data_IF_992424647170
#
_entry.id   IF_992424647170
#
_cell.length_a   1.000
_cell.length_b   1.000
_cell.length_c   1.000
_cell.angle_alpha   90.00
_cell.angle_beta   90.00
_cell.angle_gamma   90.00
#
_symmetry.space_group_name_H-M   'P 1'
#
loop_
_entity.id
_entity.type
_entity.pdbx_description
1 polymer ?
#
# COMPACT_ATOMS: atom_id res chain seq x y z
N UNK A 1 1.37 12.84 5.79
CA UNK A 1 2.16 12.20 4.49
C UNK A 1 3.03 12.89 3.66
N UNK A 2 2.30 14.25 3.05
CA UNK A 2 2.53 15.32 2.00
C UNK A 2 4.29 15.74 2.33
N UNK A 3 4.53 16.13 3.87
CA UNK A 3 5.39 16.66 4.22
C UNK A 3 6.51 15.40 4.74
N UNK A 4 6.22 14.69 4.83
CA UNK A 4 7.20 13.28 5.01
C UNK A 4 7.90 12.95 3.10
N UNK A 5 6.89 12.87 2.57
CA UNK A 5 7.80 12.64 1.20
C UNK A 5 8.25 14.32 0.42
N UNK A 6 8.09 15.07 0.94
CA UNK A 6 8.98 16.84 0.40
C UNK A 6 10.12 16.59 1.02
N UNK A 7 10.74 15.67 2.09
CA UNK A 7 11.81 15.95 2.66
C UNK A 7 11.32 17.58 3.62
N UNK A 8 10.68 17.79 4.30
CA UNK A 8 10.61 18.53 5.46
C UNK A 8 11.91 18.67 6.41
N UNK A 9 12.33 19.70 6.52
CA UNK A 9 13.99 20.01 7.31
C UNK A 9 13.18 19.55 9.01
N UNK A 10 11.74 19.78 9.05
CA UNK A 10 11.19 19.53 10.33
C UNK A 10 10.99 17.47 10.84
N UNK A 11 11.44 16.99 9.85
CA UNK A 11 11.36 15.15 9.92
C UNK A 11 12.49 14.59 9.38
N UNK A 12 12.83 13.78 10.70
CA UNK A 12 14.35 13.40 10.13
C UNK A 12 14.10 11.65 10.11
N UNK A 13 14.61 11.52 9.04
CA UNK A 13 14.18 10.39 8.08
C UNK A 13 15.72 9.30 8.74
N UNK A 14 15.67 8.27 9.31
CA UNK A 14 16.95 7.53 9.44
C UNK A 14 17.61 7.11 8.22
N UNK A 15 18.73 6.62 8.25
CA UNK A 15 19.56 6.69 7.04
C UNK A 15 19.25 5.63 6.12
N UNK A 16 18.74 4.71 6.52
CA UNK A 16 18.64 3.02 5.53
C UNK A 16 16.79 3.24 5.08
N UNK A 17 16.30 4.07 5.67
CA UNK A 17 14.62 4.68 5.48
C UNK A 17 14.40 4.82 4.14
N UNK A 18 13.90 3.43 3.52
CA UNK A 18 13.51 3.71 1.66
C UNK A 18 11.83 3.59 1.81
N UNK A 19 11.85 4.58 1.50
CA UNK A 19 9.85 4.69 1.52
C UNK A 19 9.05 4.47 0.38
N UNK A 20 7.93 3.44 0.67
CA UNK A 20 7.33 3.18 -0.86
C UNK A 20 6.11 4.51 -0.82
N UNK A 21 4.95 4.81 -1.35
CA UNK A 21 4.19 4.98 -0.95
C UNK A 21 2.60 5.05 -1.90
N UNK A 22 1.89 4.83 -1.34
CA UNK A 22 0.85 4.80 -2.51
C UNK A 22 -0.25 5.84 -1.85
N UNK A 23 -0.80 6.94 -2.98
CA UNK A 23 -1.07 8.23 -2.63
C UNK A 23 -2.77 7.63 -2.85
N UNK A 24 -4.03 8.42 -2.57
CA UNK A 24 -4.93 7.90 -2.69
C UNK A 24 -5.60 7.99 -4.43
N UNK A 25 -5.11 9.04 -5.59
CA UNK A 25 -5.18 9.02 -6.50
C UNK A 25 -3.93 8.37 -7.12
N UNK A 26 -3.72 7.08 -7.94
CA UNK A 26 -2.66 6.22 -8.59
C UNK A 26 -2.32 6.77 -9.45
N UNK A 27 -1.10 7.00 -9.60
CA UNK A 27 -0.45 7.58 -10.97
C UNK A 27 0.90 6.81 -11.34
N UNK A 28 0.78 6.88 -12.81
CA UNK A 28 1.97 5.84 -13.69
C UNK A 28 2.68 7.25 -14.32
N UNK A 29 3.79 6.86 -14.38
CA UNK A 29 4.98 7.86 -15.31
C UNK A 29 4.55 7.88 -16.63
N UNK A 30 4.63 6.18 -17.58
CA UNK A 30 3.66 6.18 -18.81
C UNK A 30 2.43 5.18 -18.37
N UNK A 31 1.56 5.58 -18.97
CA UNK A 31 0.04 5.31 -19.01
C UNK A 31 0.01 4.11 -20.21
N UNK A 32 0.85 4.18 -20.92
CA UNK A 32 1.11 3.71 -22.44
C UNK A 32 1.52 2.48 -22.43
N UNK A 33 2.24 2.04 -21.36
CA UNK A 33 2.84 0.70 -20.63
C UNK A 33 2.00 -0.26 -20.62
N UNK A 34 1.57 -1.20 -20.86
CA UNK A 34 1.32 -2.80 -20.36
C UNK A 34 1.46 -2.65 -18.86
N UNK A 35 0.39 -3.29 -18.38
CA UNK A 35 0.99 -4.12 -16.77
C UNK A 35 2.50 -5.08 -16.71
N UNK A 36 2.22 -5.76 -17.71
CA UNK A 36 4.19 -6.39 -17.80
C UNK A 36 5.09 -5.55 -17.89
N UNK A 37 4.67 -4.53 -18.88
CA UNK A 37 6.15 -3.81 -19.26
C UNK A 37 6.23 -2.94 -18.00
N UNK A 38 5.47 -2.60 -17.18
CA UNK A 38 5.53 -1.57 -16.06
C UNK A 38 5.86 -2.47 -14.79
N UNK A 39 5.80 -3.10 -15.06
CA UNK A 39 6.04 -5.03 -13.55
C UNK A 39 7.15 -5.31 -13.86
N UNK A 40 8.18 -5.41 -15.51
CA UNK A 40 9.34 -5.45 -15.19
C UNK A 40 10.42 -4.62 -14.57
N UNK A 41 10.48 -3.02 -14.62
CA UNK A 41 10.92 -2.43 -14.12
C UNK A 41 10.90 -2.59 -13.13
N UNK A 42 10.13 -3.27 -11.79
CA UNK A 42 10.77 -3.45 -10.63
C UNK A 42 10.91 -5.10 -10.33
N UNK A 43 10.68 -5.69 -11.53
CA UNK A 43 10.88 -7.77 -10.90
C UNK A 43 12.86 -7.81 -11.63
N UNK A 44 13.13 -8.54 -10.85
CA UNK A 44 14.48 -8.99 -11.19
C UNK A 44 14.61 -10.93 -11.65
N UNK A 45 14.51 -11.13 -13.13
CA UNK A 45 13.93 -12.54 -13.50
C UNK A 45 13.49 -12.82 -14.90
N UNK A 46 13.56 -13.90 -14.88
CA UNK A 46 12.95 -14.65 -16.32
C UNK A 46 11.23 -14.56 -16.18
N UNK A 47 11.11 -13.99 -17.15
CA UNK A 47 9.26 -13.75 -17.46
C UNK A 47 8.59 -14.35 -16.69
N UNK A 48 8.97 -15.43 -17.00
CA UNK A 48 7.89 -16.79 -16.38
C UNK A 48 7.57 -16.96 -14.65
N UNK A 49 8.39 -16.26 -14.35
CA UNK A 49 8.28 -15.81 -12.29
C UNK A 49 7.39 -14.53 -12.36
N UNK A 50 8.16 -13.46 -13.62
CA UNK A 50 7.38 -12.24 -13.77
C UNK A 50 5.76 -12.61 -13.83
N UNK A 51 5.28 -13.18 -14.88
CA UNK A 51 4.15 -13.96 -14.64
C UNK A 51 3.35 -14.52 -13.44
N UNK A 52 3.77 -15.67 -12.81
CA UNK A 52 3.70 -16.16 -12.02
C UNK A 52 3.61 -15.14 -10.85
N UNK A 53 4.47 -13.99 -10.78
CA UNK A 53 4.31 -13.05 -9.40
C UNK A 53 3.07 -12.58 -9.76
N UNK A 54 2.93 -11.78 -10.95
CA UNK A 54 1.77 -11.15 -11.29
C UNK A 54 0.09 -12.05 -10.89
N UNK A 55 0.58 -12.97 -11.52
CA UNK A 55 -0.95 -13.88 -10.90
C UNK A 55 -1.58 -13.57 -9.70
N UNK A 56 -0.21 -13.70 -8.88
CA UNK A 56 -0.76 -13.18 -7.21
C UNK A 56 -1.47 -12.16 -7.21
N UNK A 57 -1.55 -11.01 -7.56
CA UNK A 57 -2.34 -9.65 -7.84
C UNK A 57 -3.43 -10.06 -8.75
N UNK A 58 -3.41 -10.51 -9.26
CA UNK A 58 -4.69 -10.78 -9.79
C UNK A 58 -4.63 -10.15 -11.48
N UNK A 59 -3.47 -10.70 -12.19
CA UNK A 59 -3.33 -10.07 -13.40
C UNK A 59 -3.02 -11.41 -13.99
N UNK A 60 -3.80 -12.26 -14.38
CA UNK A 60 -3.68 -13.45 -15.89
C UNK A 60 -3.95 -13.05 -17.34
N UNK A 61 -3.54 -13.56 -17.58
CA UNK A 61 -3.54 -14.40 -19.30
C UNK A 61 -3.30 -12.89 -19.41
N UNK A 62 -4.16 -12.19 -20.53
CA UNK A 62 -4.27 -11.45 -21.60
C UNK A 62 -4.07 -10.05 -20.78
N UNK A 63 -4.50 -10.12 -19.68
CA UNK A 63 -4.26 -8.77 -18.89
C UNK A 63 -3.35 -8.74 -18.06
N UNK A 64 -1.97 -8.77 -18.58
CA UNK A 64 -0.73 -8.63 -18.53
C UNK A 64 -0.19 -7.59 -19.77
N UNK A 65 -0.94 -7.66 -20.50
CA UNK A 65 -1.07 -6.56 -21.55
C UNK A 65 -1.50 -5.74 -22.05
N UNK A 66 -2.67 -5.50 -20.76
CA UNK A 66 -3.54 -4.54 -21.27
C UNK A 66 -2.71 -3.32 -20.47
N UNK A 67 -3.55 -2.31 -20.97
CA UNK A 67 -2.48 -1.24 -21.37
C UNK A 67 -2.67 -0.04 -19.56
N UNK A 68 -1.61 0.28 -19.20
CA UNK A 68 -2.28 0.81 -17.77
C UNK A 68 -3.04 2.07 -17.95
N UNK A 69 -3.23 3.01 -19.13
CA UNK A 69 -4.60 4.14 -19.13
C UNK A 69 -5.95 3.22 -19.14
N UNK A 70 -5.86 2.07 -19.33
CA UNK A 70 -7.17 0.95 -19.43
C UNK A 70 -7.80 0.39 -18.32
N UNK A 71 -6.77 0.57 -17.20
CA UNK A 71 -6.74 -0.24 -15.79
C UNK A 71 -7.78 0.53 -15.52
N UNK A 72 -8.61 -0.22 -14.27
CA UNK A 72 -9.99 0.47 -13.95
C UNK A 72 -9.18 0.83 -12.09
N UNK A 73 -9.61 1.08 -11.44
CA UNK A 73 -9.10 1.88 -10.22
C UNK A 73 -8.55 0.44 -9.67
N UNK A 74 -8.95 -0.55 -9.05
CA UNK A 74 -8.42 -1.37 -8.30
C UNK A 74 -7.33 -2.09 -9.03
N UNK A 75 -6.93 -1.93 -10.16
CA UNK A 75 -6.31 -3.02 -11.25
C UNK A 75 -4.88 -2.20 -11.08
N UNK A 76 -5.12 -0.59 -10.77
CA UNK A 76 -4.04 0.23 -10.60
C UNK A 76 -3.41 -0.05 -9.26
N UNK A 77 -4.43 -0.18 -8.09
CA UNK A 77 -3.75 -0.15 -6.88
C UNK A 77 -3.32 -1.43 -6.96
N UNK A 78 -3.73 -2.30 -7.71
CA UNK A 78 -2.97 -3.99 -7.46
C UNK A 78 -1.22 -4.01 -8.55
N UNK A 79 -1.78 -3.25 -9.09
CA UNK A 79 -0.36 -2.54 -9.74
C UNK A 79 1.31 -2.39 -8.84
N UNK A 80 0.17 -1.31 -8.76
CA UNK A 80 1.34 -0.09 -7.42
C UNK A 80 1.61 -1.49 -6.13
N UNK A 81 0.77 -1.98 -5.75
CA UNK A 81 0.71 -2.59 -4.68
C UNK A 81 2.46 -3.66 -4.92
N UNK A 82 2.06 -4.47 -6.64
CA UNK A 82 2.86 -5.24 -6.70
C UNK A 82 4.82 -4.38 -6.75
N UNK A 83 4.50 -3.41 -7.70
CA UNK A 83 5.54 -2.14 -8.12
C UNK A 83 6.72 -2.30 -6.59
N UNK A 84 5.58 -1.64 -5.71
CA UNK A 84 6.36 -1.80 -4.55
C UNK A 84 6.66 -2.64 -3.72
N UNK A 85 5.81 -4.07 -3.64
CA UNK A 85 6.90 -5.10 -2.62
C UNK A 85 7.66 -5.29 -3.59
N UNK A 86 7.84 -5.25 -4.88
CA UNK A 86 9.40 -6.26 -5.82
C UNK A 86 10.20 -4.84 -5.53
N UNK A 87 10.12 -3.83 -4.76
CA UNK A 87 11.11 -3.01 -4.46
C UNK A 87 11.91 -3.10 -3.02
N UNK A 88 12.75 -2.86 -2.64
CA UNK A 88 13.53 -2.68 -1.46
C UNK A 88 13.19 -2.00 -0.43
N UNK A 89 12.20 -1.08 -0.50
CA UNK A 89 11.59 -0.49 0.63
C UNK A 89 11.19 -1.35 1.87
N UNK A 90 11.11 -0.46 2.63
CA UNK A 90 11.18 -0.82 3.99
C UNK A 90 10.20 0.23 5.09
N UNK A 91 9.52 0.77 3.98
CA UNK A 91 8.32 1.62 4.81
C UNK A 91 7.56 2.18 3.91
N UNK A 92 6.21 1.71 4.45
CA UNK A 92 5.41 2.11 3.59
C UNK A 92 4.02 3.03 3.97
N UNK A 93 4.50 3.63 3.21
CA UNK A 93 3.18 4.87 3.51
C UNK A 93 1.71 4.72 2.56
N UNK A 94 0.80 4.91 3.25
CA UNK A 94 -0.61 4.27 2.23
C UNK A 94 -1.60 5.22 2.56
N UNK A 95 -2.21 5.96 1.66
CA UNK A 95 -3.28 6.69 1.90
C UNK A 95 -4.86 6.88 1.64
N UNK A 96 -5.66 6.17 2.25
CA UNK A 96 -6.70 5.63 1.84
C UNK A 96 -6.85 4.16 1.18
N UNK A 97 -6.25 2.87 1.15
CA UNK A 97 -5.47 2.42 0.13
C UNK A 97 -6.70 1.20 -0.45
N UNK A 98 -8.15 1.53 0.62
CA UNK A 98 -9.27 0.59 0.28
C UNK A 98 -10.14 1.06 0.15
N UNK A 99 -9.94 2.77 -0.98
CA UNK A 99 -11.09 3.48 -1.51
C UNK A 99 -11.44 2.93 -3.09
N UNK A 100 -12.90 2.45 -3.43
CA UNK A 100 -13.32 2.09 -4.52
C UNK A 100 -12.56 0.67 -4.73
N UNK A 101 -12.04 0.10 -4.23
CA UNK A 101 -11.44 -1.01 -4.86
C UNK A 101 -12.79 -2.16 -4.39
N UNK A 102 -12.51 -3.32 -4.89
CA UNK A 102 -13.43 -4.22 -4.94
C UNK A 102 -13.10 -5.15 -4.20
N UNK A 103 -13.69 -6.54 -3.65
CA UNK A 103 -13.68 -7.40 -2.57
C UNK A 103 -12.16 -7.87 -2.44
N UNK A 104 -11.93 -8.45 -3.59
CA UNK A 104 -10.33 -9.31 -4.24
C UNK A 104 -9.51 -8.67 -3.85
N UNK A 105 -9.68 -7.61 -4.91
CA UNK A 105 -8.65 -6.65 -4.46
C UNK A 105 -8.30 -6.03 -3.41
N UNK A 106 -9.32 -5.99 -2.68
CA UNK A 106 -8.87 -5.56 -0.88
C UNK A 106 -8.18 -7.10 -0.20
N UNK A 107 -8.53 -8.48 -0.37
CA UNK A 107 -7.91 -9.30 0.04
C UNK A 107 -6.56 -9.53 -0.40
N UNK A 108 -6.62 -9.67 -1.42
CA UNK A 108 -4.92 -9.68 -1.92
C UNK A 108 -4.01 -8.37 -1.39
N UNK A 109 -4.75 -6.52 -0.99
CA UNK A 109 -3.97 -6.04 -0.38
C UNK A 109 -3.54 -6.35 1.04
N UNK A 110 -4.27 -6.67 1.85
CA UNK A 110 -4.36 -7.62 3.22
C UNK A 110 -3.39 -8.51 3.26
N UNK A 111 -3.45 -9.50 2.23
CA UNK A 111 -2.41 -10.75 2.72
C UNK A 111 -1.07 -10.01 1.81
N UNK A 112 -0.58 -9.45 0.85
CA UNK A 112 0.42 -8.47 0.64
C UNK A 112 1.59 -7.71 1.72
N UNK A 113 0.00 -7.23 2.45
CA UNK A 113 0.79 -6.36 3.75
C UNK A 113 0.89 -7.10 4.90
N UNK A 114 0.24 -8.00 5.13
CA UNK A 114 0.91 -9.57 5.89
C UNK A 114 2.10 -9.65 5.64
N UNK A 115 2.51 -10.51 4.43
CA UNK A 115 3.83 -10.70 4.60
C UNK A 115 4.60 -9.92 4.48
N UNK A 116 4.39 -8.36 4.25
CA UNK A 116 5.34 -7.21 4.72
C UNK A 116 6.29 -6.97 5.41
N UNK A 117 7.74 -7.46 5.70
CA UNK A 117 8.21 -7.70 6.81
C UNK A 117 8.63 -6.40 7.17
N UNK A 118 8.75 -5.03 6.62
CA UNK A 118 9.17 -3.43 6.92
C UNK A 118 7.89 -2.93 7.98
N UNK A 119 7.97 -1.42 8.16
CA UNK A 119 6.82 -0.87 8.80
C UNK A 119 6.35 -0.13 7.70
N UNK A 120 4.48 0.02 8.75
CA UNK A 120 3.46 0.39 7.60
C UNK A 120 2.57 1.64 8.17
N UNK A 121 2.80 2.75 7.81
CA UNK A 121 2.33 3.68 8.18
C UNK A 121 0.65 4.33 7.26
N UNK A 122 -0.17 3.90 7.93
CA UNK A 122 -1.60 4.22 7.31
C UNK A 122 -2.78 5.06 7.39
N UNK A 123 -3.36 5.82 6.19
CA UNK A 123 -4.63 6.30 7.00
C UNK A 123 -5.96 5.64 6.39
N UNK A 124 -6.86 5.11 6.62
CA UNK A 124 -7.82 4.58 6.45
C UNK A 124 -9.27 4.91 7.35
N UNK A 125 -10.34 4.84 6.27
CA UNK A 125 -12.04 4.92 7.55
C UNK A 125 -12.45 3.65 7.13
N UNK A 126 -11.85 2.63 6.77
CA UNK A 126 -12.51 0.92 6.47
C UNK A 126 -11.46 0.46 7.99
N UNK A 127 -12.88 0.49 9.03
CA UNK A 127 -12.68 0.00 10.31
C UNK A 127 -12.20 -1.83 10.17
N UNK A 128 -12.59 -2.44 8.99
CA UNK A 128 -12.75 -3.90 9.10
C UNK A 128 -10.42 -3.91 8.71
N UNK A 129 -10.42 -2.84 7.76
CA UNK A 129 -9.07 -2.90 7.54
C UNK A 129 -8.45 -2.89 8.33
N UNK A 130 -8.44 -1.37 9.40
CA UNK A 130 -8.05 -0.99 10.07
C UNK A 130 -7.57 -2.31 11.29
N UNK A 131 -8.80 -3.24 11.72
CA UNK A 131 -8.64 -3.93 12.59
C UNK A 131 -7.64 -5.48 12.11
N UNK A 132 -7.49 -5.00 10.73
CA UNK A 132 -6.88 -6.57 10.22
C UNK A 132 -5.46 -6.72 9.96
N UNK A 133 -4.64 -5.19 10.09
CA UNK A 133 -3.77 -4.81 9.84
C UNK A 133 -3.20 -3.97 10.73
N UNK A 134 -3.96 -2.97 11.66
CA UNK A 134 -3.03 -2.25 12.52
C UNK A 134 -2.56 -3.21 13.86
N UNK A 135 -0.97 -2.78 14.30
CA UNK A 135 -0.78 -3.35 15.53
C UNK A 135 -0.82 -2.37 16.37
N UNK A 136 -0.80 -0.50 16.15
CA UNK A 136 -1.01 0.05 17.02
C UNK A 136 -1.77 1.43 16.47
N UNK A 137 -2.62 2.35 17.10
CA UNK A 137 -3.18 3.21 16.60
C UNK A 137 -2.38 4.75 17.23
N UNK A 138 -2.49 5.84 16.31
CA UNK A 138 -2.53 7.24 16.68
C UNK A 138 -3.33 7.73 16.85
N UNK A 139 -3.67 8.27 17.47
CA UNK A 139 -5.32 9.16 17.57
C UNK A 139 -4.48 10.43 18.02
N UNK A 140 -5.05 11.35 16.95
CA UNK A 140 -5.26 12.52 16.77
C UNK A 140 -6.05 13.80 16.70
N UNK A 141 -6.14 14.24 18.25
CA UNK A 141 -7.15 14.90 18.78
C UNK A 141 -6.58 16.23 19.38
N UNK A 142 -7.51 17.57 19.47
CA UNK A 142 -7.15 18.46 19.72
C UNK A 142 -6.09 18.91 19.64
N UNK A 143 -4.99 18.81 18.85
CA UNK A 143 -3.71 19.08 18.50
C UNK A 143 -2.57 17.94 19.69
N UNK A 144 -3.55 17.03 20.03
CA UNK A 144 -2.78 15.97 21.31
C UNK A 144 -2.64 14.77 20.44
N UNK A 145 -1.66 14.14 20.01
CA UNK A 145 -0.94 12.75 19.63
C UNK A 145 -1.11 11.79 20.96
N UNK A 146 -1.98 10.67 20.58
CA UNK A 146 -2.13 9.32 21.52
C UNK A 146 -1.75 8.17 20.92
N UNK A 147 -0.99 7.54 21.39
CA UNK A 147 -0.32 5.85 20.44
C UNK A 147 -1.20 4.97 21.79
N UNK A 148 -1.78 3.82 20.69
CA UNK A 148 -2.77 2.91 21.48
C UNK A 148 -2.06 1.92 20.93
N UNK A 149 -1.35 0.49 21.53
CA UNK A 149 -1.12 -0.44 21.08
C UNK A 149 -2.46 -1.52 20.70
N UNK A 150 -1.99 -2.34 19.86
CA UNK A 150 -3.29 -2.95 19.65
C UNK A 150 -3.92 -2.52 18.12
N UNK A 151 -4.86 -3.32 17.62
CA UNK A 151 -5.92 -3.24 16.87
C UNK A 151 -7.07 -2.18 17.05
N UNK A 152 -7.71 -1.72 15.86
CA UNK A 152 -8.64 -0.98 16.50
C UNK A 152 -10.02 -1.48 17.49
N UNK A 153 -10.42 -2.41 17.38
CA UNK A 153 -10.95 -3.11 18.69
C UNK A 153 -10.50 -2.53 19.96
N UNK A 154 -9.23 -2.76 20.38
CA UNK A 154 -8.84 -2.50 21.03
C UNK A 154 -8.32 -1.23 21.79
N UNK A 155 -8.46 -0.60 20.49
CA UNK A 155 -8.55 1.37 20.73
C UNK A 155 -9.60 1.58 21.33
N UNK A 156 -10.86 0.87 20.63
CA UNK A 156 -12.36 0.81 20.96
C UNK A 156 -12.44 0.97 22.71
N UNK A 157 -12.28 -0.35 23.03
CA UNK A 157 -12.15 -0.90 24.45
C UNK A 157 -11.63 0.60 25.46
N UNK A 158 -10.05 0.87 25.18
CA UNK A 158 -9.55 1.88 25.74
C UNK A 158 -10.29 3.10 25.88
N UNK A 159 -10.84 3.45 24.90
CA UNK A 159 -11.67 4.76 24.78
C UNK A 159 -13.16 5.00 25.42
N UNK A 160 -13.29 3.88 25.38
CA UNK A 160 -14.89 4.03 26.02
C UNK A 160 -14.57 3.16 27.81
N UNK A 161 -13.28 3.10 28.56
CA UNK A 161 -12.70 3.11 29.59
C UNK A 161 -12.58 4.39 30.38
N UNK A 162 -12.47 5.31 29.44
CA UNK A 162 -11.99 6.66 29.82
C UNK A 162 -13.49 7.68 29.84
#
# INVERSE_FOLDING_TARGET
IKEILKGNNSIKLGSNIKIGYIPQEIEFEDINLSVLEEARKYFIGPEQYLRSALFKYLFAGENIHKKIKYLSGGEKVRLKIFCLIQNSYNFLILDEPTNHIDIDTREMLEESLREFTGTILFVSHDRYFINKIATSIIEIKNKNITRYIGNYDDYREKINKI
#
